data_IF_558547833659
#
_entry.id   IF_558547833659
#
_cell.length_a   1.000
_cell.length_b   1.000
_cell.length_c   1.000
_cell.angle_alpha   90.00
_cell.angle_beta   90.00
_cell.angle_gamma   90.00
#
_symmetry.space_group_name_H-M   'P 1'
#
loop_
_entity.id
_entity.type
_entity.pdbx_description
1 polymer ?
#
# COMPACT_ATOMS: atom_id res chain seq x y z
N UNK A 1 -24.18 30.29 30.26
CA UNK A 1 -24.64 30.94 28.46
C UNK A 1 -24.12 32.44 28.86
N UNK A 2 -22.96 32.72 27.56
CA UNK A 2 -22.46 34.09 27.58
C UNK A 2 -23.68 34.67 26.27
N UNK A 3 -24.68 35.75 26.81
CA UNK A 3 -25.41 36.29 26.34
C UNK A 3 -25.03 37.03 25.09
N UNK A 4 -25.04 36.52 23.99
CA UNK A 4 -24.20 37.55 22.81
C UNK A 4 -24.62 39.11 22.87
N UNK A 5 -24.12 40.01 22.62
CA UNK A 5 -24.34 40.90 22.41
C UNK A 5 -24.63 41.82 21.11
N UNK A 6 -25.21 42.70 20.93
CA UNK A 6 -25.10 43.57 19.22
C UNK A 6 -24.24 43.20 18.15
N UNK A 7 -24.15 42.61 17.16
CA UNK A 7 -23.32 42.46 16.28
C UNK A 7 -23.53 43.25 15.44
N UNK A 8 -24.68 44.25 15.03
CA UNK A 8 -24.67 45.42 14.39
C UNK A 8 -25.28 46.32 14.89
N UNK A 9 -25.18 47.57 14.30
CA UNK A 9 -25.55 48.68 15.09
C UNK A 9 -26.13 49.35 13.44
N UNK A 10 -26.94 50.62 14.02
CA UNK A 10 -27.58 50.92 12.81
C UNK A 10 -28.20 51.95 13.32
N UNK A 11 -28.58 53.10 12.42
CA UNK A 11 -29.14 54.27 12.86
C UNK A 11 -29.74 55.51 11.54
N UNK A 12 -30.52 56.29 11.21
CA UNK A 12 -31.02 57.23 10.62
C UNK A 12 -29.53 58.42 10.26
N UNK A 13 -29.04 58.85 9.09
CA UNK A 13 -27.84 59.60 9.07
C UNK A 13 -28.24 61.03 8.08
N UNK A 14 -29.98 61.40 8.50
CA UNK A 14 -30.22 62.23 7.21
C UNK A 14 -29.44 63.30 6.97
N UNK A 15 -27.97 63.77 7.96
CA UNK A 15 -27.57 64.81 7.37
C UNK A 15 -26.24 64.81 6.85
N UNK A 16 -26.15 63.20 6.84
CA UNK A 16 -24.52 62.78 6.31
C UNK A 16 -23.97 63.01 4.90
N UNK A 17 -25.13 62.92 3.93
CA UNK A 17 -25.17 63.10 3.21
C UNK A 17 -24.96 64.75 2.62
N UNK A 18 -25.44 65.94 3.12
CA UNK A 18 -25.91 67.16 3.02
C UNK A 18 -24.65 67.52 3.62
N UNK A 19 -23.79 67.03 4.71
CA UNK A 19 -22.35 67.65 4.42
C UNK A 19 -21.71 67.41 3.46
N UNK A 20 -21.88 66.69 2.36
CA UNK A 20 -21.28 67.19 1.02
C UNK A 20 -21.51 67.08 0.10
N UNK A 21 -22.63 68.28 0.24
CA UNK A 21 -23.49 68.51 -0.88
C UNK A 21 -23.68 69.99 -1.07
N UNK A 22 -22.40 70.77 -1.69
CA UNK A 22 -22.84 71.93 -2.22
C UNK A 22 -24.03 72.85 -1.97
N UNK A 23 -25.06 72.34 -1.86
CA UNK A 23 -26.04 73.47 -1.78
C UNK A 23 -27.16 72.55 -0.01
N UNK A 24 -26.17 71.73 0.10
CA UNK A 24 -27.29 71.35 2.01
C UNK A 24 -28.21 70.55 2.39
N UNK A 25 -28.47 70.34 0.98
CA UNK A 25 -29.60 69.38 0.96
C UNK A 25 -29.52 68.42 1.98
N UNK A 26 -31.07 68.51 2.80
CA UNK A 26 -30.93 67.28 3.53
C UNK A 26 -31.43 66.18 2.71
N UNK A 27 -30.96 65.15 3.22
CA UNK A 27 -30.95 63.83 2.32
C UNK A 27 -31.12 62.62 3.16
N UNK A 28 -32.58 62.29 3.39
CA UNK A 28 -32.93 61.31 4.50
C UNK A 28 -32.01 59.86 4.30
N UNK A 29 -31.25 59.45 5.21
CA UNK A 29 -30.22 58.29 4.94
C UNK A 29 -30.07 57.39 6.11
N UNK A 30 -29.92 56.75 6.16
CA UNK A 30 -29.96 55.15 6.78
C UNK A 30 -28.55 54.20 6.61
N UNK A 31 -27.76 53.87 8.27
CA UNK A 31 -26.94 53.13 8.15
C UNK A 31 -26.38 52.13 8.93
N UNK A 32 -25.81 51.04 8.44
CA UNK A 32 -25.57 49.88 9.52
C UNK A 32 -24.01 49.85 9.28
N UNK A 33 -23.53 49.86 10.60
CA UNK A 33 -22.40 48.86 10.54
C UNK A 33 -22.20 47.52 11.47
N UNK A 34 -21.44 46.89 11.08
CA UNK A 34 -21.58 45.12 11.35
C UNK A 34 -19.91 45.31 11.80
N UNK A 35 -19.66 44.49 13.04
CA UNK A 35 -18.57 44.34 13.44
C UNK A 35 -17.67 43.12 12.91
N UNK A 36 -17.11 42.76 11.85
CA UNK A 36 -16.70 42.01 11.46
C UNK A 36 -15.60 41.12 12.27
N UNK A 37 -14.97 41.47 13.25
CA UNK A 37 -13.98 40.95 14.40
C UNK A 37 -15.20 40.22 15.58
N UNK A 38 -16.80 40.68 15.42
CA UNK A 38 -17.64 40.73 16.37
C UNK A 38 -18.61 38.99 15.71
N UNK A 39 -18.82 38.87 14.42
CA UNK A 39 -19.01 37.91 13.69
C UNK A 39 -17.87 37.25 14.02
N UNK A 40 -16.41 36.85 13.75
CA UNK A 40 -15.62 35.93 13.84
C UNK A 40 -15.50 35.40 14.75
N UNK A 41 -15.67 35.89 15.85
CA UNK A 41 -15.82 35.21 17.81
C UNK A 41 -17.00 34.39 18.47
N UNK A 42 -18.51 34.88 17.55
CA UNK A 42 -19.59 34.19 17.12
C UNK A 42 -19.38 33.04 16.74
N UNK A 43 -18.93 33.01 15.81
CA UNK A 43 -18.59 31.85 14.64
C UNK A 43 -18.02 30.60 15.45
N UNK A 44 -16.84 31.84 15.90
CA UNK A 44 -15.46 30.37 16.70
C UNK A 44 -16.13 30.11 17.93
N UNK A 45 -17.26 30.83 18.58
CA UNK A 45 -18.02 30.13 19.84
C UNK A 45 -18.91 28.99 20.11
N UNK A 46 -19.57 29.15 18.65
CA UNK A 46 -20.49 28.55 18.28
C UNK A 46 -19.77 26.92 17.61
N UNK A 47 -18.42 27.28 17.00
CA UNK A 47 -17.86 26.16 16.36
C UNK A 47 -17.00 25.18 16.97
N UNK A 48 -16.33 26.18 18.19
CA UNK A 48 -16.03 25.19 20.05
C UNK A 48 -17.08 23.97 20.52
N UNK A 49 -18.27 24.74 20.49
CA UNK A 49 -19.60 24.17 21.17
C UNK A 49 -20.17 22.91 19.63
N UNK A 50 -19.72 22.58 18.84
CA UNK A 50 -20.15 21.78 17.76
C UNK A 50 -18.93 20.80 17.73
N UNK A 51 -17.67 21.09 18.23
CA UNK A 51 -16.69 19.69 18.23
C UNK A 51 -16.54 19.67 16.46
N UNK A 52 -16.58 20.41 15.77
CA UNK A 52 -16.73 20.39 14.23
C UNK A 52 -15.10 20.43 13.67
N UNK A 53 -14.35 19.85 13.73
CA UNK A 53 -13.18 20.71 12.73
C UNK A 53 -12.95 21.05 11.21
N UNK A 54 -13.25 22.47 11.50
CA UNK A 54 -13.55 22.99 10.28
C UNK A 54 -12.40 22.81 8.80
N UNK A 55 -12.88 22.01 7.78
CA UNK A 55 -11.73 21.64 6.78
C UNK A 55 -11.30 23.32 6.01
N UNK A 56 -10.13 23.64 6.39
CA UNK A 56 -9.92 24.91 5.32
C UNK A 56 -9.83 24.38 3.83
N UNK A 57 -10.27 22.88 3.17
CA UNK A 57 -10.00 22.53 2.31
C UNK A 57 -11.53 21.44 2.05
N UNK A 58 -12.10 21.69 0.84
CA UNK A 58 -13.14 20.79 -0.12
C UNK A 58 -12.44 19.75 -0.61
N UNK A 59 -11.63 19.37 -0.25
CA UNK A 59 -10.61 17.77 -0.98
C UNK A 59 -11.28 16.70 -0.43
N UNK A 60 -12.16 16.01 -1.21
CA UNK A 60 -12.60 14.64 -0.78
C UNK A 60 -11.65 13.82 -1.08
N UNK A 61 -10.38 13.11 -1.62
CA UNK A 61 -9.63 12.52 -1.84
C UNK A 61 -7.96 13.16 -1.89
N UNK A 62 -7.05 12.16 -1.36
CA UNK A 62 -5.94 12.87 -1.70
C UNK A 62 -5.19 11.74 -2.32
N UNK A 63 -4.31 11.94 -3.82
CA UNK A 63 -3.92 11.11 -4.08
C UNK A 63 -2.43 10.71 -4.18
N UNK A 64 -1.81 9.80 -2.70
CA UNK A 64 -0.58 9.51 -2.74
C UNK A 64 -0.04 9.03 -3.47
N UNK A 65 1.39 8.39 -3.96
CA UNK A 65 1.74 7.30 -4.26
C UNK A 65 3.24 7.05 -3.01
N UNK A 66 3.37 5.11 -3.22
CA UNK A 66 4.20 4.80 -2.38
C UNK A 66 5.52 4.83 -3.07
N UNK A 67 6.20 4.80 -4.17
CA UNK A 67 6.80 4.89 -4.96
C UNK A 67 7.40 5.95 -5.88
N UNK A 68 8.55 5.86 -6.82
CA UNK A 68 9.14 7.00 -7.61
C UNK A 68 8.77 6.75 -8.62
N UNK A 69 8.35 8.41 -9.40
CA UNK A 69 8.00 7.94 -10.48
C UNK A 69 6.65 7.80 -10.47
N UNK A 70 5.43 7.65 -9.96
CA UNK A 70 3.96 7.72 -10.27
C UNK A 70 3.02 9.06 -10.46
N UNK A 71 4.20 10.12 -11.03
CA UNK A 71 3.47 11.43 -11.24
C UNK A 71 2.67 11.35 -12.09
N UNK A 72 2.64 10.36 -13.08
CA UNK A 72 2.02 10.99 -14.60
C UNK A 72 0.19 10.03 -14.33
N UNK A 73 0.89 8.62 -13.78
CA UNK A 73 -0.42 7.98 -13.10
C UNK A 73 -1.17 8.19 -12.24
N UNK A 74 -0.86 9.07 -10.70
CA UNK A 74 -0.87 10.05 -9.96
C UNK A 74 -2.25 11.11 -10.80
N UNK A 75 -1.28 12.07 -11.69
CA UNK A 75 -2.14 12.85 -12.56
C UNK A 75 -3.85 11.84 -13.47
N UNK A 76 -3.57 10.94 -13.93
CA UNK A 76 -4.25 10.31 -14.27
C UNK A 76 -5.71 10.26 -13.24
N UNK A 77 -5.55 9.55 -12.14
CA UNK A 77 -6.19 9.32 -11.10
C UNK A 77 -7.11 10.53 -10.67
N UNK A 78 -6.18 11.39 -10.87
CA UNK A 78 -6.71 12.70 -10.04
C UNK A 78 -7.82 12.83 -11.53
N UNK A 79 -7.27 12.67 -12.58
CA UNK A 79 -8.33 12.99 -13.99
C UNK A 79 -9.52 12.26 -13.73
N UNK A 80 -9.55 11.16 -12.77
CA UNK A 80 -10.40 9.98 -13.45
C UNK A 80 -11.79 10.36 -11.99
N UNK A 81 -11.08 11.20 -10.99
CA UNK A 81 -11.48 11.32 -9.92
C UNK A 81 -12.38 12.66 -10.27
N UNK A 82 -11.92 13.27 -10.46
CA UNK A 82 -12.20 14.66 -10.83
C UNK A 82 -13.53 14.33 -11.58
N UNK A 83 -13.45 13.78 -12.66
CA UNK A 83 -15.04 13.05 -13.89
C UNK A 83 -15.70 12.65 -13.29
N UNK A 84 -15.78 11.88 -12.10
CA UNK A 84 -16.44 11.29 -10.82
C UNK A 84 -17.30 12.28 -9.72
N UNK A 85 -16.29 13.94 -10.23
CA UNK A 85 -17.53 14.98 -9.37
C UNK A 85 -16.37 14.52 -7.90
N UNK A 86 -15.42 13.96 -7.57
CA UNK A 86 -14.40 14.35 -6.21
C UNK A 86 -13.66 15.32 -6.21
N UNK A 87 -13.17 16.14 -5.70
CA UNK A 87 -12.32 16.99 -5.31
C UNK A 87 -11.60 16.32 -4.89
N UNK A 88 -10.26 16.44 -5.35
CA UNK A 88 -8.84 15.36 -5.38
C UNK A 88 -7.60 16.47 -5.51
N UNK A 89 -6.72 16.16 -4.59
CA UNK A 89 -5.46 16.60 -4.64
C UNK A 89 -4.41 15.80 -4.19
N UNK A 90 -2.93 16.09 -4.83
CA UNK A 90 -1.83 15.37 -4.74
C UNK A 90 -0.67 16.52 -4.78
N UNK A 91 0.38 16.12 -4.19
CA UNK A 91 1.74 16.40 -3.78
C UNK A 91 2.03 17.02 -4.80
N UNK A 92 2.62 17.86 -4.96
CA UNK A 92 3.30 18.93 -6.06
C UNK A 92 4.77 18.37 -6.32
N UNK A 93 5.44 17.82 -4.96
CA UNK A 93 6.61 16.40 -5.59
C UNK A 93 6.50 16.16 -6.21
N UNK A 94 7.91 15.96 -6.91
CA UNK A 94 7.60 14.60 -8.17
C UNK A 94 7.97 13.10 -7.61
N UNK A 95 8.48 12.84 -6.84
CA UNK A 95 8.44 12.19 -5.49
C UNK A 95 8.57 12.19 -4.19
N UNK A 96 7.65 12.82 -3.30
CA UNK A 96 6.89 13.04 -1.79
C UNK A 96 7.28 11.74 -1.25
N UNK A 97 7.75 11.60 -0.33
CA UNK A 97 7.51 10.39 1.06
C UNK A 97 6.19 10.04 1.72
N UNK A 98 5.43 8.88 1.18
CA UNK A 98 4.53 8.45 1.65
C UNK A 98 3.80 8.94 3.26
N UNK A 99 4.85 8.36 4.19
CA UNK A 99 4.82 9.08 5.52
C UNK A 99 4.32 10.43 5.46
N UNK A 100 5.28 11.75 5.24
CA UNK A 100 4.56 12.71 4.89
C UNK A 100 2.86 13.26 4.03
N UNK A 101 2.64 12.52 3.12
CA UNK A 101 1.75 12.52 2.47
C UNK A 101 0.50 11.61 3.00
N UNK A 102 0.81 11.01 4.22
CA UNK A 102 -0.50 10.47 4.95
C UNK A 102 -0.39 11.60 6.24
N UNK A 103 0.47 12.12 6.46
CA UNK A 103 0.77 12.75 7.68
C UNK A 103 -0.37 14.05 7.04
N UNK A 104 0.07 14.71 5.97
CA UNK A 104 -0.68 15.70 5.43
C UNK A 104 -1.94 15.56 5.46
N UNK A 105 -2.46 14.24 5.15
CA UNK A 105 -4.15 14.23 4.76
C UNK A 105 -4.70 14.37 6.42
N UNK A 106 -3.99 13.73 7.26
CA UNK A 106 -4.67 13.66 8.65
C UNK A 106 -4.41 15.30 9.52
N UNK A 107 -3.29 16.04 8.87
CA UNK A 107 -3.35 17.44 9.41
C UNK A 107 -4.59 17.94 8.86
N UNK A 108 -4.59 17.62 7.52
CA UNK A 108 -5.31 18.71 6.64
C UNK A 108 -7.28 18.25 6.53
N UNK A 109 -7.17 16.85 7.32
CA UNK A 109 -8.44 16.21 7.79
C UNK A 109 -9.33 15.41 6.49
N UNK A 110 -8.32 15.24 5.68
CA UNK A 110 -8.99 14.84 4.29
C UNK A 110 -9.41 13.22 4.02
N UNK A 111 -10.59 13.18 4.39
CA UNK A 111 -11.41 11.85 4.59
C UNK A 111 -10.85 10.25 3.90
N UNK A 112 -10.12 10.71 2.63
CA UNK A 112 -9.98 9.24 1.79
C UNK A 112 -8.88 9.37 0.86
N UNK A 113 -7.69 8.46 1.77
CA UNK A 113 -6.55 9.07 0.71
C UNK A 113 -6.19 7.59 -0.15
N UNK A 114 -5.77 8.06 -1.47
CA UNK A 114 -5.56 7.12 -2.45
C UNK A 114 -4.37 6.41 -2.61
N UNK A 115 -3.97 5.37 -2.44
CA UNK A 115 -2.50 5.32 -2.68
C UNK A 115 -2.11 4.47 -3.65
N UNK A 116 -1.47 4.84 -4.82
CA UNK A 116 -1.00 4.30 -5.87
C UNK A 116 0.82 3.50 -5.69
N UNK A 117 0.53 2.66 -6.29
CA UNK A 117 1.83 1.65 -5.83
C UNK A 117 1.66 0.42 -6.97
N UNK A 118 3.13 0.07 -7.44
CA UNK A 118 3.07 -1.06 -8.18
C UNK A 118 2.74 -2.43 -7.16
N UNK A 119 2.22 -3.41 -8.35
CA UNK A 119 1.83 -4.62 -7.26
C UNK A 119 2.58 -4.90 -5.95
N UNK A 120 4.19 -4.66 -6.35
CA UNK A 120 5.18 -4.85 -5.13
C UNK A 120 5.09 -3.74 -4.13
N UNK A 121 4.82 -3.48 -3.57
CA UNK A 121 4.57 -3.02 -2.00
C UNK A 121 6.15 -3.22 -1.26
N UNK A 122 6.49 -2.56 0.06
CA UNK A 122 7.80 -2.72 0.26
C UNK A 122 7.59 -4.29 1.37
N UNK A 123 8.81 -4.80 0.74
CA UNK A 123 9.50 -6.17 0.71
C UNK A 123 9.97 -6.25 2.48
N UNK A 124 10.38 -5.40 2.68
CA UNK A 124 11.16 -5.14 4.30
C UNK A 124 11.12 -3.54 4.65
N UNK A 125 11.66 -3.60 5.66
CA UNK A 125 11.12 -2.62 6.31
C UNK A 125 11.81 -2.46 7.65
N UNK A 126 12.85 -1.14 7.51
CA UNK A 126 13.73 -1.06 8.98
C UNK A 126 13.77 0.41 9.69
N UNK A 127 14.91 0.49 10.62
CA UNK A 127 15.19 1.55 11.25
C UNK A 127 15.69 1.62 12.30
N UNK A 128 16.26 2.87 12.96
CA UNK A 128 16.89 2.99 13.96
C UNK A 128 15.73 2.91 15.34
N UNK A 129 16.30 3.05 16.48
CA UNK A 129 15.42 2.46 17.17
C UNK A 129 16.19 2.86 18.71
N UNK A 130 16.32 3.51 19.14
CA UNK A 130 17.65 3.97 20.11
C UNK A 130 17.27 4.20 21.34
N UNK A 131 15.61 4.28 21.39
CA UNK A 131 15.33 4.58 22.63
C UNK A 131 13.85 3.14 22.91
N UNK A 132 13.73 2.42 22.08
CA UNK A 132 13.30 1.30 22.47
C UNK A 132 13.56 0.32 23.25
N UNK A 133 14.63 0.29 23.65
CA UNK A 133 15.02 -0.80 24.56
C UNK A 133 15.08 -0.26 25.96
N UNK A 134 15.09 1.13 25.86
CA UNK A 134 15.31 1.96 26.80
C UNK A 134 13.88 2.14 27.92
N UNK A 135 12.42 2.16 26.96
CA UNK A 135 10.94 1.54 27.65
C UNK A 135 11.24 0.49 28.47
N UNK A 136 11.85 -0.67 27.95
CA UNK A 136 11.88 -1.66 29.23
C UNK A 136 13.35 -2.08 29.93
N UNK A 137 13.92 -0.57 30.22
CA UNK A 137 14.90 -0.51 30.92
C UNK A 137 14.53 -0.26 32.29
N UNK A 138 14.52 -0.81 33.87
CA UNK A 138 14.39 0.16 34.81
C UNK A 138 14.98 1.24 35.03
N UNK A 139 16.05 1.20 34.34
CA UNK A 139 16.61 2.54 34.69
C UNK A 139 17.12 3.44 33.33
N UNK A 140 16.09 3.43 32.51
CA UNK A 140 15.76 4.05 31.43
C UNK A 140 17.15 4.61 30.38
N UNK A 141 17.79 3.51 30.33
CA UNK A 141 19.09 3.51 30.00
C UNK A 141 18.77 3.78 28.21
N UNK A 142 19.27 4.42 27.95
CA UNK A 142 19.28 4.74 26.21
C UNK A 142 20.00 3.57 25.59
N UNK A 143 19.81 2.23 25.17
CA UNK A 143 20.73 1.66 23.89
C UNK A 143 20.74 1.70 22.49
N UNK A 144 21.47 2.24 21.67
CA UNK A 144 21.27 2.60 20.68
C UNK A 144 20.90 1.21 19.47
N UNK A 145 19.69 1.10 18.99
CA UNK A 145 19.13 -0.36 18.46
C UNK A 145 18.71 0.02 16.42
N UNK A 146 19.52 -0.78 15.75
CA UNK A 146 19.09 -0.78 14.56
C UNK A 146 18.59 -2.49 14.17
N UNK A 147 17.09 -2.31 13.44
CA UNK A 147 16.28 -3.36 13.13
C UNK A 147 15.62 -3.36 11.43
N UNK A 148 16.33 -4.50 10.66
CA UNK A 148 15.74 -5.38 9.75
C UNK A 148 14.33 -5.97 10.00
N UNK A 149 13.40 -5.91 9.07
CA UNK A 149 12.34 -6.88 8.99
C UNK A 149 12.09 -7.11 7.45
N UNK A 150 12.37 -8.37 7.19
CA UNK A 150 12.05 -8.71 5.69
C UNK A 150 10.44 -9.78 5.66
N UNK A 151 9.26 -9.41 5.11
CA UNK A 151 8.39 -10.08 5.00
C UNK A 151 8.26 -11.53 3.69
N UNK A 152 8.59 -12.76 4.20
CA UNK A 152 9.01 -13.78 3.56
C UNK A 152 7.77 -14.43 3.07
N UNK A 153 6.41 -13.51 3.19
CA UNK A 153 5.32 -13.82 2.63
C UNK A 153 5.02 -13.34 1.28
N UNK A 154 5.65 -11.79 1.29
CA UNK A 154 5.77 -10.46 -0.14
C UNK A 154 6.85 -11.56 -0.98
N UNK A 155 7.56 -11.68 -0.10
CA UNK A 155 8.71 -12.26 -1.43
C UNK A 155 8.18 -13.70 -1.91
N UNK A 156 7.52 -14.51 -1.49
CA UNK A 156 6.69 -15.41 -2.23
C UNK A 156 5.60 -15.10 -3.37
N UNK A 157 5.20 -14.51 -2.78
CA UNK A 157 3.97 -13.68 -3.94
C UNK A 157 4.69 -13.19 -4.79
N UNK A 158 5.95 -12.42 -5.24
CA UNK A 158 6.65 -12.07 -5.76
C UNK A 158 6.96 -13.09 -6.78
N UNK A 159 7.89 -13.90 -6.22
CA UNK A 159 8.41 -14.67 -7.15
C UNK A 159 7.68 -15.79 -8.07
N UNK A 160 6.34 -16.25 -7.08
CA UNK A 160 5.12 -17.06 -7.73
C UNK A 160 4.88 -16.60 -9.04
N UNK A 161 4.19 -14.81 -8.89
CA UNK A 161 3.73 -13.49 -10.06
C UNK A 161 5.10 -14.06 -11.24
N UNK A 162 6.34 -13.80 -10.94
CA UNK A 162 7.19 -13.50 -12.17
C UNK A 162 7.75 -15.04 -12.19
N UNK A 163 7.64 -16.20 -11.87
CA UNK A 163 7.28 -17.99 -12.39
C UNK A 163 6.49 -18.47 -13.36
N UNK A 164 4.86 -17.20 -12.30
CA UNK A 164 3.78 -17.94 -13.48
C UNK A 164 3.87 -16.96 -14.65
N UNK A 165 4.50 -15.75 -15.18
CA UNK A 165 5.12 -15.39 -16.07
C UNK A 165 6.16 -15.75 -17.04
N UNK A 166 7.25 -16.52 -16.32
CA UNK A 166 8.22 -17.79 -17.20
C UNK A 166 8.19 -18.33 -17.46
N UNK A 167 6.58 -19.36 -17.53
CA UNK A 167 6.11 -20.30 -17.48
C UNK A 167 7.18 -21.95 -16.58
N UNK A 168 8.18 -21.17 -16.00
CA UNK A 168 8.81 -22.09 -14.81
C UNK A 168 7.95 -23.15 -14.31
N UNK A 169 7.48 -24.11 -14.61
CA UNK A 169 7.15 -25.54 -13.83
C UNK A 169 8.08 -25.40 -12.68
N UNK A 170 7.39 -25.34 -11.20
CA UNK A 170 7.96 -25.35 -10.11
C UNK A 170 7.92 -26.99 -9.76
N UNK A 171 9.14 -27.61 -9.62
CA UNK A 171 9.16 -28.84 -9.58
C UNK A 171 9.22 -29.33 -7.86
N UNK A 172 8.29 -29.91 -7.61
CA UNK A 172 7.91 -30.07 -6.11
C UNK A 172 9.18 -31.21 -5.61
N UNK A 173 10.04 -32.02 -6.29
CA UNK A 173 10.94 -33.13 -6.60
C UNK A 173 12.36 -32.80 -6.72
N UNK A 174 13.33 -32.81 -5.85
CA UNK A 174 14.65 -32.76 -6.35
C UNK A 174 14.82 -34.04 -7.47
N UNK A 175 14.56 -35.04 -7.95
CA UNK A 175 14.66 -36.00 -7.97
C UNK A 175 15.29 -35.98 -9.83
N UNK A 176 16.64 -36.40 -9.65
CA UNK A 176 17.56 -36.12 -11.26
C UNK A 176 17.39 -37.28 -12.20
N UNK A 177 17.04 -38.56 -11.72
CA UNK A 177 17.06 -39.75 -12.63
C UNK A 177 15.51 -40.66 -11.93
N UNK A 178 14.78 -41.24 -12.78
CA UNK A 178 14.10 -42.45 -13.04
C UNK A 178 14.20 -43.43 -13.22
N UNK A 179 14.40 -44.62 -12.41
CA UNK A 179 14.80 -46.22 -12.73
C UNK A 179 13.29 -46.78 -13.18
N UNK A 180 13.71 -47.23 -14.65
CA UNK A 180 12.25 -47.61 -15.04
C UNK A 180 12.14 -48.82 -15.70
N UNK A 181 11.63 -49.43 -15.91
CA UNK A 181 11.41 -51.31 -16.43
C UNK A 181 10.18 -51.19 -17.01
N UNK A 182 10.96 -52.13 -18.42
CA UNK A 182 9.18 -52.53 -19.14
C UNK A 182 8.80 -53.89 -18.99
N UNK A 183 9.78 -55.19 -18.58
CA UNK A 183 9.74 -56.12 -18.44
C UNK A 183 9.43 -56.84 -17.01
N UNK A 184 9.05 -58.01 -16.59
CA UNK A 184 9.06 -58.47 -15.42
C UNK A 184 10.28 -59.43 -14.53
N UNK A 185 10.32 -59.00 -13.44
CA UNK A 185 11.25 -59.49 -12.64
C UNK A 185 12.63 -58.75 -12.26
N UNK A 186 12.70 -57.67 -13.12
CA UNK A 186 14.05 -56.27 -12.54
C UNK A 186 14.21 -55.92 -11.70
N UNK A 187 13.34 -55.82 -10.38
CA UNK A 187 13.41 -55.03 -9.76
C UNK A 187 14.52 -55.09 -8.45
N UNK A 188 15.35 -56.57 -8.78
CA UNK A 188 16.67 -56.24 -8.16
C UNK A 188 17.97 -55.51 -8.94
N UNK A 189 17.60 -55.44 -10.13
CA UNK A 189 18.15 -55.18 -11.12
C UNK A 189 18.47 -53.32 -11.00
N UNK A 190 16.85 -52.90 -11.01
CA UNK A 190 16.68 -51.74 -10.95
C UNK A 190 17.36 -51.20 -9.73
N UNK A 191 17.06 -51.72 -8.17
CA UNK A 191 17.68 -51.29 -7.15
C UNK A 191 18.68 -51.28 -7.07
N UNK A 192 19.67 -52.35 -7.83
CA UNK A 192 21.50 -52.28 -8.01
C UNK A 192 21.54 -50.75 -8.88
N UNK A 193 20.72 -50.41 -9.99
CA UNK A 193 21.13 -48.96 -10.53
C UNK A 193 21.02 -48.13 -9.71
N UNK A 194 19.92 -48.23 -8.76
CA UNK A 194 19.38 -47.11 -8.03
C UNK A 194 20.73 -46.43 -6.82
N UNK A 195 21.13 -47.52 -6.65
CA UNK A 195 22.12 -47.88 -5.24
C UNK A 195 23.34 -47.24 -6.12
N UNK A 196 23.98 -47.34 -7.31
CA UNK A 196 25.08 -46.83 -8.12
C UNK A 196 25.09 -45.04 -8.49
N UNK A 197 23.88 -44.75 -8.55
CA UNK A 197 23.25 -43.90 -8.98
C UNK A 197 22.91 -43.02 -7.93
N UNK A 198 22.65 -43.45 -6.24
CA UNK A 198 22.37 -42.78 -5.15
C UNK A 198 24.65 -42.83 -4.85
N UNK A 199 24.93 -43.60 -5.02
CA UNK A 199 26.73 -43.21 -4.67
C UNK A 199 27.33 -42.39 -5.81
N UNK A 200 26.69 -42.11 -6.56
CA UNK A 200 27.27 -41.57 -7.66
C UNK A 200 26.27 -40.10 -7.14
N UNK A 201 26.19 -39.53 -6.46
CA UNK A 201 25.56 -38.30 -6.22
C UNK A 201 23.86 -38.24 -6.46
N UNK A 202 23.79 -38.67 -7.60
CA UNK A 202 22.24 -38.36 -8.00
C UNK A 202 20.54 -38.81 -7.05
N UNK A 203 19.89 -37.87 -7.25
CA UNK A 203 19.03 -38.27 -6.46
C UNK A 203 17.92 -39.35 -7.13
N UNK A 204 17.93 -40.76 -7.14
CA UNK A 204 17.21 -41.05 -8.22
C UNK A 204 15.61 -41.74 -7.25
N UNK A 205 14.50 -41.91 -8.25
CA UNK A 205 13.58 -42.89 -7.35
C UNK A 205 13.14 -43.72 -8.70
N UNK A 206 12.28 -44.82 -7.99
CA UNK A 206 12.19 -46.30 -8.68
C UNK A 206 10.53 -46.54 -8.10
N UNK A 207 9.52 -46.92 -9.16
CA UNK A 207 7.95 -46.97 -8.83
C UNK A 207 8.05 -48.79 -8.18
N UNK A 208 8.03 -48.51 -6.55
CA UNK A 208 7.35 -49.56 -5.63
C UNK A 208 7.25 -51.02 -6.19
N UNK A 209 6.17 -50.68 -7.24
CA UNK A 209 5.77 -52.01 -7.60
C UNK A 209 6.72 -53.01 -8.77
N UNK A 210 6.31 -54.42 -8.17
CA UNK A 210 7.37 -55.11 -9.23
C UNK A 210 7.15 -54.93 -10.19
N UNK A 211 6.62 -55.02 -11.26
CA UNK A 211 6.08 -54.90 -12.51
C UNK A 211 5.21 -53.75 -12.85
N UNK A 212 5.44 -52.51 -12.70
CA UNK A 212 4.75 -51.29 -13.23
C UNK A 212 4.97 -51.64 -15.01
N UNK A 213 3.72 -50.70 -15.57
CA UNK A 213 3.66 -50.65 -16.75
C UNK A 213 4.65 -49.14 -17.16
N UNK A 214 5.13 -49.64 -17.69
CA UNK A 214 6.28 -48.14 -18.75
C UNK A 214 5.32 -47.31 -18.61
N UNK A 215 4.44 -47.10 -19.42
CA UNK A 215 3.64 -45.90 -19.56
C UNK A 215 3.45 -45.59 -18.22
N UNK A 216 2.69 -45.85 -17.56
CA UNK A 216 3.04 -45.49 -15.97
C UNK A 216 3.83 -44.36 -15.55
N UNK A 217 5.03 -45.52 -15.63
CA UNK A 217 6.20 -44.84 -15.22
C UNK A 217 6.53 -43.49 -15.67
N UNK A 218 6.80 -43.53 -17.29
CA UNK A 218 7.46 -42.13 -18.21
C UNK A 218 5.77 -41.49 -18.08
N UNK A 219 4.46 -41.37 -17.47
CA UNK A 219 3.89 -40.50 -17.14
C UNK A 219 4.14 -39.65 -15.87
N UNK A 220 4.44 -40.67 -15.03
CA UNK A 220 4.44 -39.94 -13.71
C UNK A 220 6.26 -39.10 -13.52
N UNK A 221 6.44 -39.62 -14.48
CA UNK A 221 8.42 -38.86 -15.28
C UNK A 221 7.59 -37.37 -15.23
N UNK A 222 6.78 -37.53 -16.38
CA UNK A 222 6.20 -36.25 -17.14
C UNK A 222 5.58 -34.96 -16.11
N UNK A 223 4.33 -35.83 -15.02
CA UNK A 223 3.77 -35.16 -14.09
C UNK A 223 4.93 -34.82 -13.09
N UNK A 224 5.66 -35.60 -12.45
CA UNK A 224 6.51 -35.30 -11.48
C UNK A 224 8.29 -34.16 -12.14
N UNK A 225 8.10 -33.91 -13.29
CA UNK A 225 8.97 -33.16 -14.07
C UNK A 225 10.37 -33.29 -13.97
N UNK A 226 10.64 -35.79 -14.27
CA UNK A 226 11.84 -35.66 -13.79
C UNK A 226 12.87 -35.75 -15.24
N UNK A 227 13.89 -35.29 -15.22
CA UNK A 227 14.51 -35.05 -16.43
C UNK A 227 15.10 -36.12 -17.34
N UNK A 228 15.17 -37.27 -16.48
CA UNK A 228 16.25 -38.42 -16.97
C UNK A 228 15.76 -39.74 -16.68
N UNK A 229 14.96 -40.50 -17.77
CA UNK A 229 14.62 -41.80 -17.05
C UNK A 229 15.37 -42.89 -17.47
N UNK A 230 16.15 -43.93 -16.89
CA UNK A 230 16.60 -44.72 -16.99
C UNK A 230 16.03 -46.02 -17.48
N UNK A 231 15.95 -46.42 -18.64
CA UNK A 231 15.22 -47.78 -18.84
C UNK A 231 16.02 -48.84 -18.75
N UNK A 232 15.59 -50.06 -18.05
CA UNK A 232 16.16 -51.29 -17.82
C UNK A 232 15.41 -52.40 -18.89
N UNK A 233 15.93 -53.25 -19.24
CA UNK A 233 15.52 -54.49 -20.04
C UNK A 233 16.61 -55.21 -20.31
N UNK A 234 16.61 -56.63 -20.60
CA UNK A 234 16.71 -57.74 -21.26
C UNK A 234 17.27 -57.90 -22.20
N UNK A 235 18.92 -57.84 -22.54
CA UNK A 235 19.22 -57.96 -23.84
C UNK A 235 18.92 -59.08 -24.52
#
# INVERSE_FOLDING_TARGET
>A
GESVGSIAGGGRYDNLVGMFDSRNKNVPCVGVSVGVERIFSVLEARMAADNQKIRTTEVHVFVASAQKNLLEERMKLCRDLWDAGLNTEQSYKKNPKLLAQLQYCEESGIPWAAILGESVGSIAGGGRYDNLVGMFDSRNKNVPCVGVSVGVERIFSVLEARMAADNQKIRTTEVHVFVASAQKNLLEERMKLCRDLWDAGLNTEQSYKKNPKLLAQLQYCEESGIPWAAILGES
#
